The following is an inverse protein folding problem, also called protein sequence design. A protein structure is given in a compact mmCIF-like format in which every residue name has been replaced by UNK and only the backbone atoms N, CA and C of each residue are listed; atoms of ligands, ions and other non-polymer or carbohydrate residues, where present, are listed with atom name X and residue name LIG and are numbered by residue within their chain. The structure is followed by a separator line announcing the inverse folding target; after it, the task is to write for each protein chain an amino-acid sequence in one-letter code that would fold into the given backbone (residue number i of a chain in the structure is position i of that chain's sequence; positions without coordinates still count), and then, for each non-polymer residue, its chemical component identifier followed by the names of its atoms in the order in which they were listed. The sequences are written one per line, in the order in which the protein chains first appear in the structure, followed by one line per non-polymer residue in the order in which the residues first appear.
data_IF_954233617642
#
_entry.id   IF_954233617642
#
_cell.length_a   1.000
_cell.length_b   1.000
_cell.length_c   1.000
_cell.angle_alpha   90.00
_cell.angle_beta   90.00
_cell.angle_gamma   90.00
#
_symmetry.space_group_name_H-M   'P 1'
#
loop_
_entity.id
_entity.type
_entity.pdbx_description
1 polymer ?
#
# COMPACT_ATOMS: atom_id res chain seq x y z
N UNK A 1 -33.35 7.03 -35.57
CA UNK A 1 -33.02 6.57 -34.26
C UNK A 1 -31.17 6.55 -33.78
N UNK A 2 -30.52 7.88 -34.42
CA UNK A 2 -29.26 7.73 -34.12
C UNK A 2 -29.05 8.88 -32.92
N UNK A 3 -29.95 9.46 -32.32
CA UNK A 3 -29.39 10.23 -31.23
C UNK A 3 -29.67 9.68 -29.83
N UNK A 4 -30.43 8.68 -29.66
CA UNK A 4 -30.11 7.62 -28.47
C UNK A 4 -29.16 7.02 -28.86
N UNK A 5 -28.14 6.66 -29.27
CA UNK A 5 -26.97 5.76 -29.36
C UNK A 5 -26.00 6.88 -28.64
N UNK A 6 -25.64 7.70 -29.26
CA UNK A 6 -24.72 8.85 -29.00
C UNK A 6 -24.81 9.40 -27.47
N UNK A 7 -25.90 9.81 -26.57
CA UNK A 7 -26.31 9.94 -25.27
C UNK A 7 -25.82 9.19 -24.55
N UNK A 8 -26.05 7.76 -24.95
CA UNK A 8 -25.54 6.14 -24.03
C UNK A 8 -23.97 6.28 -23.97
N UNK A 9 -23.58 6.13 -24.98
CA UNK A 9 -22.04 6.58 -25.50
C UNK A 9 -21.07 7.36 -24.47
N UNK A 10 -21.60 8.51 -24.30
CA UNK A 10 -21.01 9.86 -23.68
C UNK A 10 -21.40 9.60 -22.20
N UNK A 11 -22.61 8.82 -21.53
CA UNK A 11 -22.59 8.52 -20.37
C UNK A 11 -21.55 7.76 -19.44
N UNK A 12 -21.96 6.54 -20.63
CA UNK A 12 -20.61 5.39 -20.10
C UNK A 12 -19.16 5.69 -20.09
N UNK A 13 -19.04 7.05 -20.89
CA UNK A 13 -17.18 7.56 -20.79
C UNK A 13 -17.05 8.12 -19.55
N UNK A 14 -18.14 9.23 -19.20
CA UNK A 14 -18.10 10.26 -18.28
C UNK A 14 -18.33 9.00 -17.15
N UNK A 15 -19.06 8.39 -16.74
CA UNK A 15 -19.54 7.07 -15.49
C UNK A 15 -17.77 6.22 -15.18
N UNK A 16 -17.11 6.34 -16.67
CA UNK A 16 -15.98 5.56 -16.83
C UNK A 16 -14.89 6.13 -16.08
N UNK A 17 -14.60 7.45 -16.25
CA UNK A 17 -13.43 8.43 -15.85
C UNK A 17 -13.84 8.86 -14.30
N UNK A 18 -14.79 9.06 -14.13
CA UNK A 18 -15.95 9.33 -12.59
C UNK A 18 -15.02 8.38 -11.47
N UNK A 19 -15.53 6.71 -12.08
CA UNK A 19 -15.10 5.98 -11.03
C UNK A 19 -14.10 6.20 -10.92
N UNK A 20 -12.75 6.13 -12.22
CA UNK A 20 -11.51 6.17 -12.12
C UNK A 20 -10.98 6.84 -10.88
N UNK A 21 -11.20 8.33 -11.00
CA UNK A 21 -11.04 9.31 -10.45
C UNK A 21 -11.33 8.89 -8.81
N UNK A 22 -12.42 8.46 -8.54
CA UNK A 22 -13.13 8.07 -7.00
C UNK A 22 -12.08 7.09 -7.12
N UNK A 23 -11.86 6.18 -7.53
CA UNK A 23 -10.70 4.97 -7.06
C UNK A 23 -9.14 5.63 -6.66
N UNK A 24 -8.84 6.57 -7.41
CA UNK A 24 -7.78 7.16 -7.13
C UNK A 24 -7.42 7.99 -5.79
N UNK A 25 -8.97 8.67 -5.74
CA UNK A 25 -8.83 9.46 -4.39
C UNK A 25 -9.29 8.55 -3.27
N UNK A 26 -9.54 7.45 -3.10
CA UNK A 26 -10.02 6.41 -2.22
C UNK A 26 -8.51 6.21 -2.20
N UNK A 27 -7.57 5.52 -3.19
CA UNK A 27 -6.53 5.15 -2.86
C UNK A 27 -5.55 5.83 -2.47
N UNK A 28 -5.76 6.96 -2.60
CA UNK A 28 -4.59 8.47 -1.86
C UNK A 28 -5.04 8.03 -0.09
N UNK A 29 -6.62 8.05 0.19
CA UNK A 29 -6.74 8.23 1.57
C UNK A 29 -5.82 6.79 1.74
N UNK A 30 -6.11 6.04 1.64
CA UNK A 30 -5.61 4.39 2.49
C UNK A 30 -4.69 4.50 2.63
N UNK A 31 -3.59 4.90 1.54
CA UNK A 31 -2.30 5.06 1.51
C UNK A 31 -1.73 6.16 2.34
N UNK A 32 -2.29 7.22 3.01
CA UNK A 32 -2.21 8.02 4.05
C UNK A 32 -1.82 7.44 5.41
N UNK A 33 -3.43 6.61 5.33
CA UNK A 33 -3.47 5.97 6.43
C UNK A 33 -2.21 4.98 6.70
N UNK A 34 -1.89 3.80 6.13
CA UNK A 34 -0.81 3.33 5.84
C UNK A 34 0.44 4.19 6.08
N UNK A 35 1.11 5.76 5.59
CA UNK A 35 1.30 6.29 6.31
C UNK A 35 1.70 6.49 7.52
N UNK A 36 0.32 7.21 8.23
CA UNK A 36 0.43 7.40 9.31
C UNK A 36 0.29 6.32 10.41
N UNK A 37 0.04 4.73 9.72
CA UNK A 37 0.29 3.99 11.04
C UNK A 37 1.70 3.61 10.95
N UNK A 38 2.47 4.09 10.13
CA UNK A 38 4.01 3.36 9.57
C UNK A 38 4.86 4.60 10.63
N UNK A 39 3.77 5.53 10.71
CA UNK A 39 5.05 6.49 11.71
C UNK A 39 4.24 6.41 13.41
N UNK A 40 3.20 6.10 13.36
CA UNK A 40 2.68 5.11 14.36
C UNK A 40 3.66 4.18 14.98
N UNK A 41 3.91 3.15 14.43
CA UNK A 41 4.92 1.96 14.15
C UNK A 41 5.89 2.54 14.91
N UNK A 42 6.33 3.70 14.19
CA UNK A 42 8.27 4.04 14.33
C UNK A 42 8.07 4.39 15.57
N UNK A 43 7.28 5.44 16.33
CA UNK A 43 7.19 6.07 17.54
C UNK A 43 6.84 5.18 18.84
N UNK A 44 6.21 4.13 18.50
CA UNK A 44 5.87 3.12 19.19
C UNK A 44 6.99 1.99 19.65
N UNK A 45 7.81 1.74 18.33
CA UNK A 45 9.38 1.38 18.65
C UNK A 45 10.02 2.18 19.37
N UNK A 46 10.47 3.57 18.90
CA UNK A 46 11.36 3.91 19.62
C UNK A 46 11.10 4.51 21.08
N UNK A 47 9.87 4.40 21.86
CA UNK A 47 9.43 4.45 23.29
C UNK A 47 9.55 3.11 23.34
N UNK A 48 9.44 1.73 23.20
CA UNK A 48 9.66 0.30 23.47
C UNK A 48 11.20 0.57 23.84
N UNK A 49 12.19 0.49 22.77
CA UNK A 49 13.46 0.87 22.75
C UNK A 49 14.25 1.44 24.05
N UNK A 50 13.44 2.78 24.26
CA UNK A 50 13.70 3.63 25.37
C UNK A 50 13.37 2.90 26.81
N UNK A 51 12.28 2.12 26.70
CA UNK A 51 11.60 1.84 27.69
C UNK A 51 12.43 0.53 28.05
N UNK A 52 12.83 0.16 27.44
CA UNK A 52 13.91 -1.55 27.45
C UNK A 52 14.94 -0.93 27.92
N UNK A 53 16.16 -0.07 27.39
CA UNK A 53 16.86 0.64 27.95
C UNK A 53 16.94 1.21 29.27
N UNK A 54 15.76 1.78 29.82
CA UNK A 54 15.48 2.15 31.54
C UNK A 54 15.32 0.54 31.90
N UNK A 55 14.71 -0.25 31.73
CA UNK A 55 14.70 -1.49 32.47
C UNK A 55 16.01 -1.85 32.73
N UNK A 56 16.74 -2.40 31.43
CA UNK A 56 17.89 -2.83 31.76
C UNK A 56 19.25 -1.89 32.23
N UNK A 57 18.75 -0.79 32.46
CA UNK A 57 19.99 0.42 33.76
C UNK A 57 19.46 -0.18 35.08
N UNK A 58 18.19 -0.36 35.07
CA UNK A 58 17.59 -0.39 36.32
C UNK A 58 18.29 -2.07 36.94
N UNK A 59 17.94 -3.06 36.30
CA UNK A 59 18.37 -4.12 36.56
C UNK A 59 19.87 -4.57 37.12
N UNK A 60 21.10 -3.45 35.68
CA UNK A 60 22.46 -3.54 36.20
C UNK A 60 22.30 -3.02 37.16
N UNK A 61 21.66 -1.54 37.42
CA UNK A 61 21.90 -0.82 39.11
C UNK A 61 21.79 -2.59 40.22
N UNK A 62 20.50 -2.87 40.36
CA UNK A 62 20.10 -4.10 40.88
C UNK A 62 21.20 -4.48 41.59
N UNK A 63 21.71 -5.30 40.00
CA UNK A 63 22.73 -6.33 39.91
C UNK A 63 23.96 -5.98 40.84
N UNK A 64 24.79 -4.67 40.63
CA UNK A 64 25.85 -3.71 41.19
C UNK A 64 25.69 -3.54 42.49
N UNK A 65 24.58 -3.30 43.16
CA UNK A 65 24.07 -3.34 44.60
C UNK A 65 24.21 -4.61 45.52
N UNK A 66 23.59 -5.63 44.73
CA UNK A 66 23.51 -7.05 45.49
C UNK A 66 24.78 -7.43 45.19
N UNK A 67 25.89 -7.47 44.45
CA UNK A 67 27.29 -7.59 44.59
C UNK A 67 28.07 -6.99 45.70
N UNK A 68 27.94 -5.74 45.41
CA UNK A 68 28.31 -4.92 46.46
C UNK A 68 28.07 -5.00 48.16
N UNK A 69 26.38 -5.13 47.78
CA UNK A 69 25.91 -5.73 49.32
C UNK A 69 26.77 -7.01 49.92
N UNK A 70 26.50 -8.34 48.87
CA UNK A 70 26.98 -9.30 49.22
C UNK A 70 28.44 -9.26 49.87
N UNK A 71 29.80 -8.20 49.89
CA UNK A 71 31.32 -7.96 50.04
C UNK A 71 31.55 -8.51 48.89
N UNK A 72 31.25 -9.07 47.68
CA UNK A 72 31.83 -9.51 46.77
C UNK A 72 32.80 -8.16 45.86
N UNK A 73 33.88 -8.72 45.49
CA UNK A 73 34.49 -7.47 44.58
C UNK A 73 34.18 -8.07 42.89
N UNK A 74 33.75 -6.75 41.96
CA UNK A 74 33.32 -6.79 40.79
C UNK A 74 34.40 -7.55 39.61
N UNK A 75 34.81 -8.75 40.10
CA UNK A 75 35.78 -8.97 39.49
C UNK A 75 35.46 -10.42 39.26
N UNK A 76 35.67 -11.21 38.41
CA UNK A 76 35.36 -12.60 37.91
C UNK A 76 33.62 -13.30 37.51
N UNK A 77 33.06 -13.85 38.17
CA UNK A 77 31.83 -14.76 38.06
C UNK A 77 30.85 -13.06 37.70
N UNK A 78 30.86 -12.10 39.08
CA UNK A 78 29.82 -10.97 38.97
C UNK A 78 30.63 -10.14 37.67
N UNK A 79 31.75 -9.71 37.02
CA UNK A 79 31.97 -9.07 35.98
C UNK A 79 30.77 -9.81 35.12
N UNK A 80 31.27 -11.42 34.76
CA UNK A 80 30.69 -12.00 33.91
C UNK A 80 28.49 -11.97 33.33
N UNK A 81 28.05 -11.83 34.53
CA UNK A 81 26.74 -11.39 34.98
C UNK A 81 26.69 -10.20 34.29
N UNK A 82 27.29 -9.25 34.81
CA UNK A 82 27.26 -7.77 33.90
C UNK A 82 27.10 -7.84 32.73
N UNK A 83 28.19 -8.15 32.27
CA UNK A 83 28.61 -8.40 30.66
C UNK A 83 27.39 -8.72 29.74
N UNK A 84 27.09 -9.91 30.49
CA UNK A 84 26.06 -10.97 29.69
C UNK A 84 24.18 -9.90 29.94
N UNK A 85 24.61 -9.26 31.00
CA UNK A 85 23.10 -8.05 31.26
C UNK A 85 23.48 -7.05 29.77
N UNK A 86 24.44 -6.81 29.82
CA UNK A 86 25.04 -5.81 28.92
C UNK A 86 24.48 -6.16 27.27
N UNK A 87 24.94 -7.55 26.76
CA UNK A 87 24.77 -7.83 25.64
C UNK A 87 23.16 -8.33 25.59
N UNK A 88 22.93 -8.85 26.09
CA UNK A 88 21.13 -9.31 26.29
C UNK A 88 20.22 -7.64 26.16
N UNK A 89 20.96 -7.03 27.02
CA UNK A 89 20.29 -5.55 26.35
C UNK A 89 20.34 -5.24 24.97
N UNK A 90 21.38 -5.39 24.37
CA UNK A 90 21.60 -5.08 23.12
C UNK A 90 21.38 -5.31 22.15
N UNK A 91 20.83 -7.08 22.21
CA UNK A 91 20.54 -7.96 20.94
C UNK A 91 19.16 -7.53 21.22
N UNK A 92 18.43 -7.15 22.71
CA UNK A 92 17.07 -6.85 22.59
C UNK A 92 16.48 -6.03 22.06
N UNK A 93 17.17 -4.42 22.41
CA UNK A 93 17.24 -3.35 21.65
C UNK A 93 17.44 -3.26 20.01
N UNK A 94 18.45 -4.24 19.56
CA UNK A 94 18.29 -4.32 18.14
C UNK A 94 17.09 -5.22 17.13
N UNK A 95 16.54 -6.24 18.37
CA UNK A 95 15.63 -6.92 18.00
C UNK A 95 14.59 -6.02 17.67
N UNK A 96 14.07 -5.28 18.68
CA UNK A 96 12.79 -4.16 18.69
C UNK A 96 13.14 -3.47 17.57
N UNK A 97 14.17 -2.97 17.56
CA UNK A 97 14.73 -1.55 16.03
C UNK A 97 14.40 -2.69 14.65
N UNK A 98 14.75 -4.09 14.84
CA UNK A 98 14.47 -4.77 13.68
C UNK A 98 13.12 -5.00 13.21
N UNK A 99 12.77 -5.21 14.19
CA UNK A 99 11.32 -5.70 14.00
C UNK A 99 9.94 -3.98 13.56
N UNK A 100 10.56 -3.07 14.17
CA UNK A 100 9.89 -1.76 14.16
C UNK A 100 10.71 -1.50 12.39
N UNK A 101 11.52 -1.76 11.99
CA UNK A 101 11.68 -1.15 10.84
C UNK A 101 11.37 -2.18 9.59
N UNK A 102 10.68 -3.46 10.16
CA UNK A 102 10.35 -4.47 8.93
C UNK A 102 9.12 -3.78 9.18
N UNK A 103 8.15 -3.88 10.25
CA UNK A 103 6.90 -3.15 9.80
C UNK A 103 6.77 -2.05 9.45
N UNK A 104 7.26 -0.78 9.40
CA UNK A 104 7.32 0.43 9.24
C UNK A 104 7.63 0.15 7.33
N UNK A 105 8.56 -0.75 7.32
CA UNK A 105 8.85 -1.00 5.57
C UNK A 105 7.65 -1.84 4.95
N UNK A 106 6.93 -2.56 5.35
CA UNK A 106 5.70 -3.31 5.02
C UNK A 106 4.36 -2.01 4.92
N UNK A 107 4.13 -1.24 5.52
CA UNK A 107 3.44 -0.26 5.85
C UNK A 107 3.66 0.31 4.49
N UNK A 108 5.19 1.26 4.70
CA UNK A 108 5.42 1.87 3.58
C UNK A 108 5.29 1.36 2.37
N UNK A 109 5.26 0.00 2.14
CA UNK A 109 5.38 -0.37 0.95
C UNK A 109 3.83 -0.41 0.69
N UNK A 110 3.24 -1.04 1.33
CA UNK A 110 1.63 -1.32 1.07
C UNK A 110 0.99 0.38 0.73
N UNK A 111 1.40 1.44 1.40
CA UNK A 111 1.13 2.58 0.79
C UNK A 111 1.44 3.02 -0.34
N UNK A 112 2.89 2.56 -0.89
CA UNK A 112 3.37 2.95 -2.23
C UNK A 112 2.38 2.12 -3.35
N UNK A 113 1.92 0.67 -2.89
CA UNK A 113 1.46 0.14 -3.92
C UNK A 113 -0.04 0.12 -3.72
N UNK A 114 -1.02 0.65 -2.46
CA UNK A 114 -1.94 1.47 -3.00
C UNK A 114 -2.10 2.47 -3.86
N UNK A 115 -1.27 3.73 -4.14
CA UNK A 115 -0.98 4.84 -4.87
C UNK A 115 -0.49 4.51 -6.26
N UNK A 116 0.17 3.45 -6.25
CA UNK A 116 0.33 2.78 -7.87
C UNK A 116 -1.08 1.97 -8.29
N UNK A 117 -1.66 1.54 -7.40
CA UNK A 117 -3.43 0.63 -8.34
C UNK A 117 -4.35 2.17 -8.34
N UNK A 118 -4.18 2.85 -7.62
CA UNK A 118 -5.25 4.19 -7.65
C UNK A 118 -4.55 4.65 -8.92
N UNK A 119 -3.45 5.45 -9.26
CA UNK A 119 -3.40 5.74 -10.49
C UNK A 119 -3.08 4.91 -11.64
N UNK A 120 -3.27 3.21 -11.78
CA UNK A 120 -3.48 2.59 -12.63
C UNK A 120 -4.86 2.70 -12.78
N UNK A 121 -5.36 2.15 -12.09
CA UNK A 121 -7.62 2.34 -12.15
C UNK A 121 -7.32 4.22 -12.88
N UNK A 122 -7.49 4.86 -12.32
CA UNK A 122 -7.27 6.34 -13.47
C UNK A 122 -6.83 6.15 -14.44
N UNK A 123 -5.80 5.60 -15.03
CA UNK A 123 -5.23 5.27 -16.20
C UNK A 123 -5.75 4.54 -17.29
N UNK A 124 -6.55 3.18 -16.68
CA UNK A 124 -7.47 2.40 -17.47
C UNK A 124 -8.70 2.97 -17.42
N UNK A 125 -9.22 3.77 -16.43
CA UNK A 125 -10.36 4.48 -16.91
C UNK A 125 -10.68 5.27 -18.16
N UNK A 126 -9.37 5.98 -18.35
CA UNK A 126 -9.15 7.37 -18.78
C UNK A 126 -9.17 6.29 -20.40
N UNK A 127 -7.99 5.12 -20.36
CA UNK A 127 -8.26 4.44 -21.58
C UNK A 127 -9.44 3.96 -22.07
N UNK A 128 -10.11 3.55 -21.35
CA UNK A 128 -11.32 2.30 -21.62
C UNK A 128 -12.49 3.69 -22.58
N UNK A 129 -12.74 4.75 -21.92
CA UNK A 129 -13.36 5.38 -21.94
C UNK A 129 -13.20 6.18 -23.92
N UNK A 130 -11.46 6.44 -24.03
CA UNK A 130 -11.47 6.67 -25.29
C UNK A 130 -11.67 6.08 -26.28
N UNK A 131 -11.79 4.45 -25.61
CA UNK A 131 -11.64 2.75 -26.65
C UNK A 131 -13.29 2.92 -26.55
N UNK A 132 -13.90 3.30 -25.73
CA UNK A 132 -15.63 2.77 -25.70
C UNK A 132 -16.27 3.96 -26.96
N UNK A 133 -15.30 5.60 -26.79
CA UNK A 133 -15.76 6.78 -27.13
C UNK A 133 -15.38 6.33 -29.13
N UNK A 134 -14.01 5.66 -29.30
CA UNK A 134 -13.78 5.10 -30.74
C UNK A 134 -14.59 3.92 -31.42
N UNK A 135 -14.95 3.09 -30.30
CA UNK A 135 -16.26 2.12 -31.32
C UNK A 135 -17.59 2.51 -31.56
N UNK A 136 -18.20 3.63 -30.44
CA UNK A 136 -19.35 4.13 -30.77
C UNK A 136 -19.13 4.90 -31.96
N UNK A 137 -17.84 5.91 -32.31
CA UNK A 137 -17.97 6.34 -33.59
C UNK A 137 -17.66 5.92 -34.54
N UNK A 138 -16.86 4.63 -34.57
CA UNK A 138 -17.09 3.69 -35.64
C UNK A 138 -18.08 2.74 -35.84
N UNK A 139 -18.85 2.26 -35.20
CA UNK A 139 -20.52 1.75 -35.48
C UNK A 139 -20.88 2.48 -36.19
N UNK A 140 -20.96 4.24 -35.60
CA UNK A 140 -22.03 5.41 -36.30
C UNK A 140 -21.51 5.43 -37.28
N UNK A 141 -20.11 5.88 -37.93
CA UNK A 141 -19.84 5.60 -39.06
C UNK A 141 -20.52 3.94 -40.46
N UNK A 142 -20.39 3.53 -39.57
CA UNK A 142 -20.49 2.22 -40.20
C UNK A 142 -22.04 2.01 -40.25
N UNK A 143 -22.76 2.53 -39.80
CA UNK A 143 -24.84 2.34 -39.71
C UNK A 143 -24.59 3.67 -41.06
N UNK A 144 -24.00 4.90 -41.41
CA UNK A 144 -24.50 5.64 -42.09
C UNK A 144 -23.88 5.29 -43.68
N UNK A 145 -23.27 3.97 -43.72
CA UNK A 145 -22.74 3.09 -45.04
C UNK A 145 -24.00 2.63 -45.64
N UNK A 146 -24.71 2.26 -46.28
CA UNK A 146 -25.83 1.89 -46.95
C UNK A 146 -25.27 0.74 -47.88
N UNK A 147 -24.10 0.78 -48.45
CA UNK A 147 -23.42 -0.33 -49.19
C UNK A 147 -23.65 -1.58 -48.99
N UNK A 148 -23.32 -1.96 -47.67
CA UNK A 148 -22.94 -3.41 -47.21
C UNK A 148 -24.07 -4.11 -47.14
N UNK A 149 -25.31 -3.73 -47.10
CA UNK A 149 -26.56 -4.37 -47.01
C UNK A 149 -27.03 -5.09 -48.05
N UNK A 150 -26.31 -4.11 -49.53
CA UNK A 150 -26.98 -4.58 -50.54
C UNK A 150 -26.30 -6.38 -51.51
N UNK A 151 -25.32 -6.34 -50.81
CA UNK A 151 -24.83 -7.82 -51.48
C UNK A 151 -24.69 -9.17 -50.82
N UNK A 152 -25.21 -9.42 -49.92
CA UNK A 152 -25.35 -10.12 -48.86
C UNK A 152 -27.19 -10.80 -49.15
N UNK A 153 -28.06 -10.01 -49.38
CA UNK A 153 -29.01 -10.19 -49.96
C UNK A 153 -30.07 -11.02 -51.53
N UNK A 154 -29.07 -10.86 -52.37
CA UNK A 154 -29.26 -11.12 -53.74
C UNK A 154 -28.82 -12.43 -54.32
N UNK A 155 -28.59 -13.80 -53.68
CA UNK A 155 -28.29 -14.58 -53.80
C UNK A 155 -29.17 -15.75 -53.24
N UNK A 156 -30.05 -15.64 -53.33
CA UNK A 156 -30.85 -17.01 -52.76
C UNK A 156 -32.74 -16.98 -53.60
N UNK A 157 -32.30 -17.24 -54.49
CA UNK A 157 -34.12 -17.27 -55.56
C UNK A 157 -33.47 -18.08 -56.59
N UNK A 158 -33.83 -19.12 -56.97
CA UNK A 158 -33.78 -20.12 -58.12
C UNK A 158 -32.86 -20.83 -58.26
N UNK A 159 -33.13 -21.88 -58.04
CA UNK A 159 -33.77 -23.68 -58.62
C UNK A 159 -34.12 -24.57 -57.75
#
# INVERSE_FOLDING_TARGET
MGAAAIVMGTMQVAGGIYSGIEANKTAKKQAGIYDNQANAEQAAGAFQEMQTARDFDTLLGEQKLSFAASGRELEGSPLLILDQTIRDKETEIANIRSNTTQKVSQLRSAAKETKKAGRNALTSSIIGAVGSAGKAYGSYKQSQNPTFRTVLGANSGDQ
#
